data_IF_956844922685
#
_entry.id   IF_956844922685
#
_cell.length_a   1.000
_cell.length_b   1.000
_cell.length_c   1.000
_cell.angle_alpha   90.00
_cell.angle_beta   90.00
_cell.angle_gamma   90.00
#
_symmetry.space_group_name_H-M   'P 1'
#
loop_
_entity.id
_entity.type
_entity.pdbx_description
1 polymer ?
#
# COMPACT_ATOMS: atom_id res chain seq x y z
N UNK A 1 4.41 26.00 -32.93
CA UNK A 1 4.76 25.28 -32.17
C UNK A 1 5.20 23.95 -32.68
N UNK A 2 4.27 23.27 -33.52
CA UNK A 2 4.34 21.91 -34.01
C UNK A 2 4.71 22.17 -35.26
N UNK A 3 5.08 22.88 -36.22
CA UNK A 3 5.51 23.37 -36.98
C UNK A 3 7.18 23.10 -37.38
N UNK A 4 7.56 23.85 -35.75
CA UNK A 4 9.13 23.80 -35.45
C UNK A 4 9.57 22.07 -34.81
N UNK A 5 8.44 21.43 -34.06
CA UNK A 5 8.71 20.00 -33.77
C UNK A 5 9.06 19.35 -35.30
N UNK A 6 8.27 19.50 -36.10
CA UNK A 6 7.79 19.00 -37.14
C UNK A 6 9.08 19.13 -38.60
N UNK A 7 9.32 20.48 -38.18
CA UNK A 7 10.82 20.41 -39.55
C UNK A 7 12.06 20.27 -38.77
N UNK A 8 12.01 20.18 -37.72
CA UNK A 8 13.43 19.83 -36.85
C UNK A 8 13.28 18.01 -37.11
N UNK A 9 12.37 17.45 -36.88
CA UNK A 9 12.20 16.01 -36.86
C UNK A 9 12.52 15.76 -38.17
N UNK A 10 12.46 16.17 -39.20
CA UNK A 10 12.13 16.30 -40.82
C UNK A 10 13.96 16.37 -40.83
N UNK A 11 14.37 17.70 -40.41
CA UNK A 11 15.96 17.93 -40.39
C UNK A 11 16.69 16.41 -39.89
N UNK A 12 16.15 16.26 -38.73
CA UNK A 12 17.17 15.18 -38.33
C UNK A 12 16.62 13.58 -38.94
N UNK A 13 15.90 13.67 -39.82
CA UNK A 13 15.28 12.32 -40.45
C UNK A 13 14.77 11.58 -39.73
N UNK A 14 14.01 12.13 -38.35
CA UNK A 14 13.15 11.06 -38.07
C UNK A 14 11.55 11.74 -38.01
N UNK A 15 10.80 10.62 -38.13
CA UNK A 15 9.21 10.92 -38.29
C UNK A 15 8.04 11.03 -37.26
N UNK A 16 7.73 11.75 -36.93
CA UNK A 16 6.73 11.92 -35.58
C UNK A 16 5.39 11.06 -36.15
N UNK A 17 5.20 9.96 -34.99
CA UNK A 17 4.13 9.43 -35.86
C UNK A 17 2.72 10.33 -35.42
N UNK A 18 2.02 10.45 -35.94
CA UNK A 18 0.66 11.87 -35.99
C UNK A 18 -0.06 11.07 -35.16
N UNK A 19 -0.62 9.53 -34.98
CA UNK A 19 -1.79 8.36 -34.52
C UNK A 19 -1.13 8.34 -33.17
N UNK A 20 -0.19 8.17 -32.69
CA UNK A 20 0.39 8.28 -31.27
C UNK A 20 0.70 9.82 -30.93
N UNK A 21 0.77 10.34 -30.93
CA UNK A 21 0.69 12.25 -31.54
C UNK A 21 -0.52 12.81 -30.81
N UNK A 22 -0.75 13.36 -29.98
CA UNK A 22 -1.88 13.84 -29.24
C UNK A 22 -1.37 15.55 -28.77
N UNK A 23 -2.77 16.18 -28.61
CA UNK A 23 -2.61 17.63 -28.32
C UNK A 23 -3.29 17.83 -26.92
N UNK A 24 -3.03 17.72 -25.59
CA UNK A 24 -3.67 18.05 -24.25
C UNK A 24 -3.66 19.85 -23.69
N UNK A 25 -4.59 20.26 -23.87
CA UNK A 25 -5.13 21.55 -23.36
C UNK A 25 -5.45 21.39 -21.37
N UNK A 26 -3.89 22.47 -21.19
CA UNK A 26 -3.93 22.08 -19.51
C UNK A 26 -4.75 23.60 -19.25
N UNK A 27 -5.61 23.32 -18.48
CA UNK A 27 -6.60 24.30 -17.76
C UNK A 27 -5.66 25.90 -17.97
N UNK A 28 -6.87 26.93 -18.64
CA UNK A 28 -6.10 28.04 -18.66
C UNK A 28 -7.31 28.96 -18.41
N UNK A 29 -6.93 30.53 -17.83
CA UNK A 29 -8.30 31.58 -17.15
C UNK A 29 -9.35 31.46 -18.64
N UNK A 30 -10.28 31.18 -18.38
CA UNK A 30 -11.73 31.21 -19.75
C UNK A 30 -11.38 32.77 -20.38
N UNK A 31 -10.36 33.61 -19.80
CA UNK A 31 -10.35 34.62 -20.91
C UNK A 31 -9.49 34.41 -22.22
N UNK A 32 -8.65 33.63 -21.76
CA UNK A 32 -7.97 33.33 -23.33
C UNK A 32 -8.82 31.80 -23.95
N UNK A 33 -9.81 31.40 -24.35
CA UNK A 33 -10.40 30.81 -25.30
C UNK A 33 -11.01 31.14 -26.42
N UNK A 34 -9.78 31.18 -27.30
CA UNK A 34 -10.16 31.68 -28.58
C UNK A 34 -9.36 30.53 -29.30
N UNK A 35 -11.01 29.70 -30.07
CA UNK A 35 -11.08 29.22 -31.76
C UNK A 35 -9.54 28.80 -32.42
N UNK A 36 -8.69 27.88 -31.77
CA UNK A 36 -8.27 26.90 -33.01
C UNK A 36 -8.26 25.57 -32.42
N UNK A 37 -9.19 25.06 -33.47
CA UNK A 37 -9.65 23.87 -33.79
C UNK A 37 -8.97 22.79 -34.57
N UNK A 38 -8.06 23.35 -35.85
CA UNK A 38 -7.30 22.49 -36.75
C UNK A 38 -5.66 22.38 -36.53
N UNK A 39 -5.56 21.68 -35.90
CA UNK A 39 -4.42 21.49 -35.75
C UNK A 39 -3.43 20.35 -36.44
N UNK A 40 -2.78 20.74 -37.18
CA UNK A 40 -1.78 19.73 -37.62
C UNK A 40 -0.55 19.70 -37.27
N UNK A 41 0.07 18.40 -37.66
CA UNK A 41 1.58 18.20 -37.84
C UNK A 41 2.20 17.95 -39.07
N UNK A 42 2.58 18.79 -39.85
CA UNK A 42 2.49 18.76 -41.35
C UNK A 42 1.39 18.26 -42.31
N UNK A 43 1.35 17.89 -43.21
CA UNK A 43 0.03 17.31 -43.51
C UNK A 43 -0.96 16.81 -42.88
N UNK A 44 -0.58 16.21 -41.50
CA UNK A 44 -1.95 15.13 -40.82
C UNK A 44 -2.47 16.04 -39.34
N UNK A 45 -3.78 15.74 -39.28
CA UNK A 45 -4.58 16.69 -38.17
C UNK A 45 -3.96 15.92 -36.93
N UNK A 46 -4.04 16.42 -36.08
CA UNK A 46 -3.85 15.98 -34.33
C UNK A 46 -4.95 16.20 -33.85
N UNK A 47 -5.94 15.22 -33.07
CA UNK A 47 -6.74 15.02 -32.14
C UNK A 47 -6.25 16.10 -30.88
N UNK A 48 -7.20 17.04 -30.14
CA UNK A 48 -7.34 17.48 -28.91
C UNK A 48 -8.22 16.67 -28.44
N UNK A 49 -7.46 16.10 -27.69
CA UNK A 49 -7.68 15.09 -26.43
C UNK A 49 -7.98 15.53 -24.72
N UNK A 50 -8.75 15.73 -24.34
CA UNK A 50 -8.60 15.55 -22.41
C UNK A 50 -7.82 14.53 -21.83
N UNK A 51 -6.66 13.51 -22.26
CA UNK A 51 -6.38 12.53 -21.67
C UNK A 51 -5.31 12.24 -23.06
N UNK A 52 -4.26 11.84 -22.03
CA UNK A 52 -2.83 11.48 -22.91
C UNK A 52 -2.22 10.83 -21.86
N UNK A 53 -1.22 9.38 -22.83
CA UNK A 53 -0.90 8.74 -21.82
C UNK A 53 1.13 9.00 -22.25
N UNK A 54 1.54 9.27 -21.13
CA UNK A 54 2.72 9.62 -20.94
C UNK A 54 3.13 8.64 -19.84
N UNK A 55 4.17 7.84 -20.45
CA UNK A 55 5.64 7.31 -19.64
C UNK A 55 4.58 5.54 -18.92
N UNK A 56 3.20 5.46 -19.11
CA UNK A 56 2.21 4.53 -18.90
C UNK A 56 1.72 4.90 -17.54
N UNK A 57 1.69 6.35 -17.03
CA UNK A 57 0.53 6.89 -16.81
C UNK A 57 -0.37 8.05 -17.48
N UNK A 58 -1.98 8.12 -17.33
CA UNK A 58 -3.05 8.94 -17.91
C UNK A 58 -2.90 10.71 -17.45
N UNK A 59 -2.49 11.72 -18.05
CA UNK A 59 -2.70 12.80 -18.08
C UNK A 59 -3.89 13.15 -18.09
N UNK A 60 -5.05 14.05 -17.36
CA UNK A 60 -5.70 14.39 -17.58
C UNK A 60 -5.76 15.81 -17.76
N UNK A 61 -6.65 16.60 -18.67
CA UNK A 61 -6.76 17.80 -18.62
C UNK A 61 -6.90 18.46 -17.23
N UNK A 62 -7.91 18.17 -16.63
CA UNK A 62 -8.29 18.34 -15.67
C UNK A 62 -7.49 18.05 -14.04
N UNK A 63 -6.55 17.42 -14.66
CA UNK A 63 -5.77 17.59 -13.62
C UNK A 63 -6.42 15.85 -12.45
N UNK A 64 -7.33 15.08 -12.97
CA UNK A 64 -7.80 14.09 -12.24
C UNK A 64 -6.55 12.99 -11.95
N UNK A 65 -6.31 12.11 -10.94
CA UNK A 65 -5.38 11.20 -10.66
C UNK A 65 -6.83 10.09 -10.53
N UNK A 66 -7.53 9.78 -10.75
CA UNK A 66 -8.45 8.73 -10.32
C UNK A 66 -8.64 7.56 -11.41
N UNK A 67 -7.93 7.92 -12.57
CA UNK A 67 -7.69 7.14 -13.58
C UNK A 67 -6.41 6.27 -13.42
N UNK A 68 -5.35 7.20 -13.24
CA UNK A 68 -4.47 6.52 -12.69
C UNK A 68 -4.51 4.85 -11.83
N UNK A 69 -5.15 5.71 -10.36
CA UNK A 69 -5.73 5.33 -9.32
C UNK A 69 -6.33 3.41 -9.61
N UNK A 70 -7.15 3.35 -10.35
CA UNK A 70 -7.94 2.46 -10.45
C UNK A 70 -6.82 1.52 -12.03
N UNK A 71 -6.23 1.91 -12.70
CA UNK A 71 -5.48 1.29 -13.47
C UNK A 71 -4.51 1.13 -13.16
N UNK A 72 -3.63 1.20 -11.83
CA UNK A 72 -2.90 0.49 -11.07
C UNK A 72 -3.58 -0.43 -10.27
N UNK A 73 -4.61 -0.06 -9.57
CA UNK A 73 -5.44 -1.37 -8.95
C UNK A 73 -5.53 -2.37 -9.78
N UNK A 74 -6.12 -2.40 -11.19
CA UNK A 74 -6.51 -2.97 -11.54
C UNK A 74 -5.43 -4.03 -12.50
N UNK A 75 -4.13 -3.60 -12.50
CA UNK A 75 -3.02 -3.99 -12.84
C UNK A 75 -3.15 -5.01 -12.00
N UNK A 76 -2.41 -4.27 -11.20
CA UNK A 76 -1.87 -5.12 -9.66
C UNK A 76 -2.96 -6.11 -9.13
N UNK A 77 -4.39 -6.33 -9.23
CA UNK A 77 -5.57 -7.33 -9.54
C UNK A 77 -4.92 -8.27 -10.24
N UNK A 78 -4.53 -7.82 -11.23
CA UNK A 78 -4.02 -9.09 -12.57
C UNK A 78 -3.41 -9.80 -12.12
N UNK A 79 -2.06 -9.20 -11.81
CA UNK A 79 -0.96 -9.51 -11.41
C UNK A 79 -0.84 -10.41 -10.16
N UNK A 80 -1.66 -9.82 -9.15
CA UNK A 80 -1.91 -11.21 -7.78
C UNK A 80 -2.31 -12.63 -8.50
N UNK A 81 -3.60 -12.63 -9.28
CA UNK A 81 -4.37 -13.43 -9.74
C UNK A 81 -3.97 -14.45 -10.57
N UNK A 82 -2.42 -13.89 -11.22
CA UNK A 82 -1.75 -14.73 -12.23
C UNK A 82 -1.00 -15.33 -11.56
N UNK A 83 -0.94 -15.10 -10.34
CA UNK A 83 0.36 -16.10 -9.51
C UNK A 83 -0.37 -16.87 -8.25
N UNK A 84 -2.22 -16.40 -8.20
CA UNK A 84 -2.44 -17.87 -7.37
C UNK A 84 -2.29 -19.45 -8.02
N UNK A 85 -2.58 -19.67 -8.98
CA UNK A 85 -2.51 -20.53 -9.50
C UNK A 85 -0.91 -21.19 -8.96
N UNK A 86 -0.27 -20.44 -8.78
CA UNK A 86 1.18 -20.74 -8.36
C UNK A 86 1.47 -21.17 -6.91
N UNK A 87 0.10 -21.24 -6.37
CA UNK A 87 -0.06 -21.16 -4.83
C UNK A 87 -0.05 -20.27 -3.93
N UNK A 88 -0.07 -18.99 -4.82
CA UNK A 88 -1.00 -17.48 -3.51
C UNK A 88 -2.04 -17.61 -3.52
N UNK A 89 -2.42 -18.35 -2.43
CA UNK A 89 -4.07 -18.55 -1.67
C UNK A 89 -3.12 -19.02 -0.30
N UNK A 90 -3.58 -18.83 1.24
CA UNK A 90 -3.27 -19.26 2.25
C UNK A 90 -3.94 -20.78 2.50
N UNK A 91 -3.65 -21.50 1.70
CA UNK A 91 -3.81 -23.02 1.42
C UNK A 91 -3.06 -24.45 1.17
N UNK A 92 -2.48 -23.42 0.18
CA UNK A 92 -1.40 -24.46 -1.50
C UNK A 92 -0.21 -24.54 -0.41
N UNK A 93 -0.01 -24.33 0.54
CA UNK A 93 1.16 -25.20 1.44
C UNK A 93 2.24 -24.10 1.58
N UNK A 94 2.47 -22.83 0.76
CA UNK A 94 3.19 -21.83 1.11
C UNK A 94 2.73 -21.10 2.38
N UNK A 95 3.93 -20.69 3.37
CA UNK A 95 3.66 -20.06 4.44
C UNK A 95 3.57 -18.51 3.85
N UNK A 96 2.51 -17.58 4.30
CA UNK A 96 2.17 -16.69 4.77
C UNK A 96 3.17 -15.29 4.25
N UNK A 97 4.67 -15.76 4.81
CA UNK A 97 5.83 -14.89 4.83
C UNK A 97 6.11 -15.32 3.61
N UNK A 98 6.33 -16.53 2.88
CA UNK A 98 6.99 -16.19 1.35
C UNK A 98 5.96 -15.20 0.70
N UNK A 99 4.68 -15.29 0.72
CA UNK A 99 3.66 -15.10 -0.21
C UNK A 99 3.47 -13.14 0.07
N UNK A 100 4.02 -12.97 1.46
CA UNK A 100 3.98 -11.44 1.54
C UNK A 100 5.11 -10.48 0.91
N UNK A 101 6.55 -11.76 0.62
CA UNK A 101 7.15 -11.49 -0.37
C UNK A 101 7.43 -11.34 -2.04
N UNK A 102 6.67 -12.39 -2.36
CA UNK A 102 6.10 -12.28 -3.35
C UNK A 102 5.41 -11.38 -3.91
N UNK A 103 4.53 -10.64 -3.09
CA UNK A 103 3.48 -9.92 -3.34
C UNK A 103 4.04 -8.56 -3.25
N UNK A 104 5.06 -8.65 -2.17
CA UNK A 104 5.91 -6.92 -2.37
C UNK A 104 6.82 -6.82 -3.87
N UNK A 105 7.38 -8.03 -4.18
CA UNK A 105 8.35 -7.88 -5.48
C UNK A 105 7.53 -7.74 -6.53
N UNK A 106 6.21 -8.53 -6.74
CA UNK A 106 5.39 -8.42 -8.02
C UNK A 106 4.29 -7.47 -7.74
N UNK A 107 3.49 -7.25 -6.88
CA UNK A 107 2.32 -7.11 -7.28
C UNK A 107 2.49 -5.22 -6.32
N UNK A 108 3.25 -5.24 -5.69
CA UNK A 108 3.26 -3.78 -5.10
C UNK A 108 4.09 -2.79 -6.16
N UNK A 109 5.17 -2.98 -6.42
CA UNK A 109 5.91 -2.08 -7.95
C UNK A 109 4.84 -2.14 -8.96
N UNK A 110 3.74 -2.61 -9.11
CA UNK A 110 2.45 -2.47 -10.27
C UNK A 110 1.47 -2.05 -9.88
N UNK A 111 1.05 -1.97 -8.45
CA UNK A 111 0.27 -1.10 -7.73
C UNK A 111 0.72 0.06 -7.74
N UNK A 112 2.27 0.61 -7.61
CA UNK A 112 2.30 1.68 -7.17
C UNK A 112 3.32 2.59 -8.13
N UNK A 113 3.21 2.39 -9.36
CA UNK A 113 4.22 2.58 -10.24
C UNK A 113 3.77 3.80 -10.79
N UNK A 114 4.08 5.10 -10.92
CA UNK A 114 3.90 6.35 -10.96
C UNK A 114 3.12 7.33 -10.16
N UNK A 115 2.62 6.37 -9.36
CA UNK A 115 1.72 7.25 -8.39
C UNK A 115 2.37 8.37 -7.38
N UNK A 116 3.70 7.91 -7.06
CA UNK A 116 4.87 8.62 -6.60
C UNK A 116 4.62 10.20 -6.90
N UNK A 117 4.68 10.41 -8.06
CA UNK A 117 4.66 11.54 -8.91
C UNK A 117 3.24 12.38 -9.37
N UNK A 118 2.23 11.89 -8.53
CA UNK A 118 0.82 12.53 -8.24
C UNK A 118 0.69 13.15 -6.66
N UNK A 119 0.11 14.00 -6.23
CA UNK A 119 -0.54 14.27 -5.13
C UNK A 119 -1.88 13.84 -4.99
N UNK A 120 -1.97 12.45 -3.96
CA UNK A 120 -3.14 11.83 -3.84
C UNK A 120 -4.06 12.09 -2.67
N UNK A 121 -5.33 12.20 -3.36
CA UNK A 121 -6.17 12.82 -1.62
C UNK A 121 -6.35 11.40 -1.40
N UNK A 122 -7.48 11.74 0.00
CA UNK A 122 -7.90 10.52 0.81
C UNK A 122 -8.41 9.29 0.59
N UNK A 123 -9.26 10.00 -0.90
CA UNK A 123 -9.88 8.87 -1.27
C UNK A 123 -9.58 7.89 -2.59
N UNK A 124 -7.98 8.48 -3.08
CA UNK A 124 -7.47 7.97 -3.96
C UNK A 124 -6.66 6.87 -3.08
N UNK A 125 -5.86 7.09 -1.76
CA UNK A 125 -5.37 5.93 -0.68
C UNK A 125 -6.45 4.95 0.03
N UNK A 126 -7.45 5.72 0.36
CA UNK A 126 -8.31 4.70 0.35
C UNK A 126 -8.52 2.93 -0.32
N UNK A 127 -8.63 3.71 -1.54
CA UNK A 127 -9.00 2.96 -2.96
C UNK A 127 -7.78 1.81 -2.41
N UNK A 128 -6.83 2.51 -3.09
CA UNK A 128 -5.30 1.53 -2.55
C UNK A 128 -5.30 0.77 -1.53
N UNK A 129 -5.88 1.21 -0.15
CA UNK A 129 -5.72 0.88 0.88
C UNK A 129 -6.63 -0.23 0.77
N UNK A 130 -7.73 -0.10 0.38
CA UNK A 130 -8.68 -1.89 0.65
C UNK A 130 -8.62 -2.60 -0.30
N UNK A 131 -7.95 -2.08 -1.39
CA UNK A 131 -6.77 -3.46 -2.49
C UNK A 131 -6.37 -4.20 -1.74
N UNK A 132 -4.90 -3.10 -1.10
CA UNK A 132 -3.73 -4.29 -0.57
C UNK A 132 -4.46 -4.41 0.62
N UNK A 133 -5.08 -3.97 1.76
CA UNK A 133 -5.82 -5.25 3.35
C UNK A 133 -6.26 -6.41 2.65
N UNK A 134 -6.97 -6.09 1.42
CA UNK A 134 -8.34 -7.10 1.09
C UNK A 134 -6.65 -8.90 0.74
N UNK A 135 -5.52 -7.80 -0.14
CA UNK A 135 -4.73 -9.28 -0.77
C UNK A 135 -3.89 -9.63 0.57
N UNK A 136 -4.03 -8.63 1.53
CA UNK A 136 -2.83 -9.27 2.67
C UNK A 136 -3.79 -10.24 3.89
N UNK A 137 -5.21 -9.84 3.80
CA UNK A 137 -5.96 -10.66 4.33
C UNK A 137 -6.36 -12.11 3.74
N UNK A 138 -5.83 -12.36 2.64
CA UNK A 138 -5.79 -13.92 1.63
C UNK A 138 -4.70 -13.93 1.81
N UNK A 139 -3.53 -13.50 1.35
CA UNK A 139 -2.28 -14.09 2.02
C UNK A 139 -2.12 -14.88 3.58
N UNK A 140 -2.91 -14.43 4.37
CA UNK A 140 -3.20 -14.66 5.67
C UNK A 140 -4.73 -15.70 5.79
N UNK A 141 -5.60 -16.17 5.01
CA UNK A 141 -6.62 -16.73 5.67
C UNK A 141 -7.67 -16.26 6.37
N UNK A 142 -7.47 -14.99 6.56
CA UNK A 142 -8.29 -13.72 7.52
C UNK A 142 -9.34 -13.53 6.51
N UNK A 143 -10.84 -13.09 7.27
CA UNK A 143 -11.71 -12.67 6.89
C UNK A 143 -11.44 -10.76 6.76
N UNK A 144 -12.15 -10.44 6.04
CA UNK A 144 -13.00 -9.31 5.57
C UNK A 144 -12.88 -8.37 7.10
N UNK A 145 -13.66 -8.91 8.01
CA UNK A 145 -13.74 -8.02 9.38
C UNK A 145 -12.76 -7.64 9.69
N UNK A 146 -11.53 -8.53 9.26
CA UNK A 146 -10.21 -8.66 10.72
C UNK A 146 -9.89 -7.46 10.35
N UNK A 147 -9.51 -6.74 11.95
CA UNK A 147 -8.53 -5.26 11.82
C UNK A 147 -8.14 -4.86 10.72
N UNK A 148 -7.39 -3.79 10.46
CA UNK A 148 -6.23 -3.55 9.80
C UNK A 148 -5.26 -3.51 10.38
N UNK A 149 -5.04 -2.88 11.36
CA UNK A 149 -4.02 -2.88 11.98
C UNK A 149 -3.33 -4.15 12.07
N UNK A 150 -3.95 -5.02 12.92
CA UNK A 150 -3.42 -6.72 13.11
C UNK A 150 -2.88 -7.16 11.62
N UNK A 151 -3.87 -6.63 10.92
CA UNK A 151 -3.39 -7.53 9.34
C UNK A 151 -2.22 -7.25 8.72
N UNK A 152 -1.46 -5.85 8.91
CA UNK A 152 -0.29 -5.26 8.68
C UNK A 152 0.59 -6.20 9.84
N UNK A 153 0.50 -5.68 11.25
CA UNK A 153 1.19 -6.20 12.10
C UNK A 153 1.61 -7.53 11.84
N UNK A 154 0.73 -8.30 11.57
CA UNK A 154 1.22 -10.21 11.93
C UNK A 154 2.42 -9.79 10.58
N UNK A 155 1.88 -9.49 9.57
CA UNK A 155 2.66 -9.95 8.77
C UNK A 155 4.35 -8.79 8.31
N UNK A 156 4.41 -8.42 9.41
CA UNK A 156 5.62 -6.97 9.26
C UNK A 156 5.38 -6.39 8.08
N UNK A 157 3.99 -6.20 7.61
CA UNK A 157 3.76 -5.55 6.27
C UNK A 157 3.20 -3.81 6.15
N UNK A 158 3.77 -2.92 5.66
CA UNK A 158 3.69 -1.46 5.75
C UNK A 158 1.98 -1.04 5.21
N UNK A 159 1.73 0.09 5.67
CA UNK A 159 0.23 0.26 5.03
C UNK A 159 0.30 0.98 3.11
N UNK A 160 -0.26 0.76 2.55
CA UNK A 160 0.12 1.15 1.33
C UNK A 160 0.27 2.81 1.71
N UNK A 161 -0.35 3.47 2.13
CA UNK A 161 0.38 5.21 2.35
C UNK A 161 1.59 5.16 2.54
N UNK A 162 2.35 4.17 3.98
CA UNK A 162 3.31 4.18 3.98
C UNK A 162 4.57 4.35 2.60
N UNK A 163 4.15 2.96 1.58
CA UNK A 163 5.06 2.39 0.92
C UNK A 163 5.11 3.60 -0.29
N UNK A 164 3.71 4.53 -0.51
CA UNK A 164 3.66 5.95 -1.51
C UNK A 164 4.51 6.63 -0.50
N UNK A 165 4.44 6.87 0.21
CA UNK A 165 5.47 8.14 1.03
C UNK A 165 6.97 7.93 1.00
N UNK A 166 7.50 6.55 1.00
CA UNK A 166 8.96 6.43 0.88
C UNK A 166 9.07 6.22 -0.62
N UNK A 167 8.32 6.25 -1.27
CA UNK A 167 9.03 6.59 -3.05
C UNK A 167 8.38 8.33 -3.19
N UNK A 168 7.93 9.01 -2.55
CA UNK A 168 7.95 10.05 -2.98
C UNK A 168 8.66 11.08 -2.26
N UNK A 169 9.42 10.63 -1.10
CA UNK A 169 10.70 11.00 -0.42
C UNK A 169 12.09 10.41 -1.02
N UNK A 170 11.74 9.29 -1.88
CA UNK A 170 13.35 8.86 -2.95
C UNK A 170 13.02 9.58 -4.41
N UNK A 171 11.98 9.71 -4.59
CA UNK A 171 11.83 10.77 -5.40
C UNK A 171 12.82 12.35 -5.17
N UNK A 172 12.15 12.40 -4.82
CA UNK A 172 12.67 14.05 -4.22
C UNK A 172 14.15 13.95 -3.89
N UNK A 173 14.77 13.01 -3.47
CA UNK A 173 16.06 12.87 -2.74
C UNK A 173 16.80 12.40 -4.37
N UNK A 174 16.44 11.89 -4.76
CA UNK A 174 16.98 12.12 -6.66
C UNK A 174 16.72 13.47 -7.21
N UNK A 175 15.86 14.14 -7.13
CA UNK A 175 15.76 15.40 -7.60
C UNK A 175 16.38 16.00 -7.30
N UNK A 176 16.96 16.25 -5.71
CA UNK A 176 17.93 17.38 -5.08
C UNK A 176 19.24 16.45 -5.48
N UNK A 177 20.27 15.47 -5.79
CA UNK A 177 20.85 14.78 -6.01
C UNK A 177 21.52 15.48 -7.66
N UNK A 178 20.64 15.21 -8.70
CA UNK A 178 20.93 15.12 -9.92
C UNK A 178 21.62 16.99 -10.10
N UNK A 179 21.23 17.56 -8.82
CA UNK A 179 21.70 18.98 -9.05
C UNK A 179 21.38 19.70 -10.42
N UNK A 180 21.48 21.06 -10.71
CA UNK A 180 21.28 21.69 -12.21
C UNK A 180 20.48 21.67 -13.11
N UNK A 181 19.07 21.04 -12.56
CA UNK A 181 17.91 20.51 -13.38
C UNK A 181 16.88 21.75 -13.62
N UNK A 182 16.02 21.57 -14.59
CA UNK A 182 14.99 22.41 -14.82
C UNK A 182 14.22 21.89 -13.51
N UNK A 183 14.13 20.48 -13.02
CA UNK A 183 13.46 20.17 -11.71
C UNK A 183 13.76 21.05 -10.58
N UNK A 184 14.53 21.50 -10.27
CA UNK A 184 15.60 21.91 -9.20
C UNK A 184 14.92 23.37 -9.13
N UNK A 185 15.38 23.89 -10.59
CA UNK A 185 14.93 25.34 -10.34
C UNK A 185 13.29 25.10 -10.59
N UNK A 186 12.65 24.39 -10.70
CA UNK A 186 11.08 24.37 -10.32
C UNK A 186 10.72 24.29 -8.83
N UNK A 187 11.76 23.23 -8.25
CA UNK A 187 10.99 23.09 -6.32
C UNK A 187 11.57 24.09 -6.01
N UNK A 188 12.33 24.79 -6.25
CA UNK A 188 13.40 26.18 -5.74
C UNK A 188 12.22 27.40 -5.94
N UNK A 189 11.58 27.51 -6.89
CA UNK A 189 10.52 28.48 -7.15
C UNK A 189 9.50 28.10 -6.80
N UNK A 190 9.05 26.56 -6.57
CA UNK A 190 8.01 26.26 -5.71
C UNK A 190 7.34 26.44 -4.30
N UNK A 191 8.70 26.08 -3.50
CA UNK A 191 8.82 26.15 -2.09
C UNK A 191 9.11 27.39 -1.68
N UNK A 192 9.44 28.74 -2.67
CA UNK A 192 9.42 29.80 -2.31
C UNK A 192 8.59 30.60 -2.16
N UNK A 193 7.49 30.20 -3.31
CA UNK A 193 6.30 31.04 -3.61
C UNK A 193 5.16 30.40 -3.62
N UNK A 194 4.71 29.06 -3.02
CA UNK A 194 4.11 28.61 -2.72
C UNK A 194 3.14 28.48 -1.16
N UNK A 195 2.45 28.48 -0.89
CA UNK A 195 1.71 28.41 0.79
C UNK A 195 1.45 26.82 1.03
N UNK A 196 1.56 26.57 2.43
CA UNK A 196 1.07 24.95 2.36
C UNK A 196 -0.06 24.65 2.07
N UNK A 197 -0.97 25.33 1.98
CA UNK A 197 -1.94 25.12 1.31
C UNK A 197 -2.41 24.51 -0.58
N UNK A 198 -1.17 24.55 -0.98
CA UNK A 198 -0.95 24.64 -2.43
C UNK A 198 -1.14 23.03 -2.95
N UNK A 199 -1.46 22.85 -3.86
CA UNK A 199 -1.47 21.70 -4.17
C UNK A 199 -0.21 20.68 -5.16
N UNK A 200 0.40 21.55 -4.66
CA UNK A 200 1.90 21.76 -5.32
C UNK A 200 2.63 20.25 -4.83
N UNK A 201 2.99 19.32 -5.74
CA UNK A 201 3.92 18.26 -5.49
C UNK A 201 5.06 18.50 -4.34
N UNK A 202 5.98 19.57 -4.40
CA UNK A 202 7.10 19.62 -3.17
C UNK A 202 6.56 19.90 -2.34
N UNK A 203 5.58 20.61 -2.33
CA UNK A 203 4.75 21.19 -0.94
C UNK A 203 4.25 19.96 -0.03
N UNK A 204 3.75 19.27 -0.93
CA UNK A 204 3.33 17.72 -0.27
C UNK A 204 4.01 17.23 0.50
N UNK A 205 5.34 17.02 -0.36
CA UNK A 205 6.47 16.69 -0.02
C UNK A 205 7.32 16.83 1.42
N UNK A 206 7.06 18.42 1.10
CA UNK A 206 7.67 19.33 2.73
C UNK A 206 6.71 18.73 3.65
N UNK A 207 5.10 18.71 3.70
CA UNK A 207 4.73 18.01 4.46
C UNK A 207 4.75 16.79 4.80
N UNK A 208 5.17 15.82 3.77
CA UNK A 208 5.64 14.46 4.60
C UNK A 208 7.31 14.62 5.18
N UNK A 209 7.97 15.30 4.69
CA UNK A 209 9.20 15.34 5.71
C UNK A 209 8.49 16.32 6.89
N UNK A 210 7.54 17.07 7.23
CA UNK A 210 7.08 17.23 8.64
C UNK A 210 6.61 16.09 9.13
N UNK A 211 5.78 15.86 8.68
CA UNK A 211 4.80 13.91 9.22
C UNK A 211 5.87 13.38 9.69
N UNK A 212 6.85 13.06 9.00
CA UNK A 212 8.17 12.07 9.45
C UNK A 212 9.24 12.42 10.40
N UNK A 213 9.51 13.82 10.48
CA UNK A 213 10.38 14.65 11.67
C UNK A 213 11.92 14.39 10.51
N UNK A 214 11.84 14.11 9.52
CA UNK A 214 12.88 14.35 8.42
C UNK A 214 13.21 15.57 7.95
N UNK A 215 14.98 15.86 8.01
CA UNK A 215 15.32 17.43 7.70
C UNK A 215 14.15 18.05 6.23
N UNK A 216 13.98 19.32 6.11
CA UNK A 216 14.07 20.16 5.14
C UNK A 216 14.13 19.95 4.14
N UNK A 217 13.24 20.45 2.97
CA UNK A 217 14.32 20.31 1.98
C UNK A 217 15.60 21.32 1.90
N UNK A 218 15.03 22.40 2.27
CA UNK A 218 16.42 23.46 2.30
C UNK A 218 17.67 23.13 2.86
N UNK A 219 17.19 21.89 4.09
CA UNK A 219 18.60 21.12 4.74
C UNK A 219 18.83 20.20 4.28
N UNK A 220 18.29 19.46 3.19
CA UNK A 220 18.76 18.47 2.48
C UNK A 220 19.63 18.63 1.31
N UNK A 221 19.13 20.29 0.69
CA UNK A 221 19.53 21.03 -0.16
C UNK A 221 21.22 21.22 -0.01
N UNK A 222 21.65 21.71 1.58
CA UNK A 222 23.34 21.92 2.29
C UNK A 222 23.34 20.33 2.33
N UNK A 223 22.92 19.82 2.71
CA UNK A 223 23.99 18.12 3.37
C UNK A 223 22.30 17.02 3.06
N UNK A 224 22.81 16.36 1.51
CA UNK A 224 22.18 15.43 1.58
C UNK A 224 23.12 14.04 2.05
N UNK A 225 22.50 13.10 2.76
CA UNK A 225 23.30 11.77 2.86
C UNK A 225 23.35 10.83 1.43
N UNK A 226 23.76 10.23 1.88
CA UNK A 226 24.45 8.99 0.88
C UNK A 226 23.00 8.21 0.19
N UNK A 227 23.01 7.58 -0.82
CA UNK A 227 21.86 7.23 -1.06
C UNK A 227 21.09 5.75 -0.11
N UNK A 228 21.92 5.22 0.59
CA UNK A 228 22.27 3.94 1.00
C UNK A 228 21.95 4.77 2.61
N UNK A 229 22.09 5.80 2.92
CA UNK A 229 21.57 6.51 4.35
C UNK A 229 20.36 7.14 4.61
N UNK A 230 20.11 7.93 3.47
CA UNK A 230 18.87 8.40 3.06
C UNK A 230 17.85 7.59 3.20
N UNK A 231 17.75 5.89 2.28
CA UNK A 231 17.24 5.14 2.79
C UNK A 231 16.98 4.55 3.80
N UNK A 232 18.43 4.41 4.67
CA UNK A 232 17.58 4.19 5.94
C UNK A 232 17.17 4.62 7.14
N UNK A 233 17.12 6.10 6.44
CA UNK A 233 16.93 7.00 7.50
C UNK A 233 15.76 7.60 7.29
N UNK A 234 14.89 7.49 6.00
CA UNK A 234 12.98 7.47 5.63
C UNK A 234 12.84 6.19 5.73
N UNK A 235 13.06 5.01 5.19
CA UNK A 235 12.76 3.82 5.91
C UNK A 235 12.27 3.64 7.64
N UNK A 236 13.59 3.76 8.46
CA UNK A 236 13.42 3.83 9.90
C UNK A 236 12.65 4.83 10.37
N UNK A 237 12.60 6.13 9.94
CA UNK A 237 11.26 7.23 10.70
C UNK A 237 9.68 6.74 10.29
N UNK A 238 9.89 6.80 9.08
CA UNK A 238 8.42 5.71 8.18
C UNK A 238 8.02 4.89 8.79
N UNK A 239 8.54 3.63 9.39
CA UNK A 239 8.37 2.35 9.77
C UNK A 239 8.15 2.47 11.60
N UNK A 240 8.87 3.41 12.07
CA UNK A 240 8.56 4.07 13.64
C UNK A 240 7.52 4.80 13.17
N UNK A 241 6.76 5.63 12.77
CA UNK A 241 5.85 6.44 12.90
C UNK A 241 4.30 5.77 12.59
N UNK A 242 4.23 4.20 11.51
CA UNK A 242 3.49 3.60 11.07
C UNK A 242 3.13 2.63 12.44
N UNK A 243 4.24 1.90 12.78
CA UNK A 243 4.38 0.68 13.77
C UNK A 243 3.13 1.56 14.97
N UNK A 244 3.79 3.01 15.80
CA UNK A 244 3.24 3.08 16.80
C UNK A 244 1.97 3.79 16.51
N UNK A 245 1.21 4.41 15.21
CA UNK A 245 0.16 4.64 14.43
C UNK A 245 -1.00 3.30 14.92
N UNK A 246 0.05 1.94 14.24
CA UNK A 246 -0.69 0.92 14.36
C UNK A 246 -0.94 -0.23 15.36
N UNK A 247 -0.16 0.02 16.44
CA UNK A 247 -0.06 -0.56 17.96
C UNK A 247 -1.36 0.54 18.54
N UNK A 248 -1.30 1.66 18.38
CA UNK A 248 -2.39 2.52 18.77
C UNK A 248 -3.60 2.13 18.46
N UNK A 249 -3.61 2.26 17.14
CA UNK A 249 -4.95 1.38 16.21
C UNK A 249 -5.64 -0.32 17.17
N UNK A 250 -4.45 -0.67 17.66
CA UNK A 250 -4.99 -2.01 18.02
C UNK A 250 -5.27 -1.76 19.51
N UNK A 251 -4.85 -1.03 20.26
CA UNK A 251 -5.37 -0.97 21.60
C UNK A 251 -6.63 -0.08 22.01
N UNK A 252 -7.41 -0.01 20.29
CA UNK A 252 -8.64 0.53 20.96
C UNK A 252 -9.56 -0.38 20.25
N UNK A 253 -9.11 -1.67 20.19
CA UNK A 253 -10.15 -2.94 19.46
C UNK A 253 -10.27 -4.11 20.52
N UNK A 254 -11.78 -4.31 21.02
CA UNK A 254 -12.10 -5.13 21.86
C UNK A 254 -11.82 -6.61 21.14
N UNK A 255 -11.73 -6.82 19.55
CA UNK A 255 -11.16 -8.01 19.15
C UNK A 255 -9.94 -8.35 18.75
N UNK A 256 -9.26 -7.77 19.68
CA UNK A 256 -7.68 -7.87 20.13
C UNK A 256 -7.24 -8.00 21.40
N UNK A 257 -8.36 -8.32 22.24
CA UNK A 257 -7.87 -8.37 23.66
C UNK A 257 -7.19 -9.61 24.33
N UNK A 258 -7.02 -10.86 23.34
CA UNK A 258 -6.27 -11.86 23.40
C UNK A 258 -5.15 -11.82 22.77
N UNK A 259 -4.78 -10.76 21.83
CA UNK A 259 -3.08 -10.60 21.15
C UNK A 259 -2.57 -9.74 21.54
N UNK A 260 -1.20 -10.13 22.29
CA UNK A 260 -0.16 -9.22 22.87
C UNK A 260 0.91 -8.48 21.38
N UNK A 261 0.34 -7.36 21.64
CA UNK A 261 0.14 -6.19 20.75
C UNK A 261 2.02 -5.54 20.79
N UNK A 262 1.94 -6.42 21.71
CA UNK A 262 3.78 -5.38 22.43
C UNK A 262 4.98 -5.69 21.49
N UNK A 263 4.92 -7.10 20.99
CA UNK A 263 6.49 -7.76 20.41
C UNK A 263 6.09 -7.61 18.56
N UNK A 264 4.86 -6.93 18.24
CA UNK A 264 4.61 -6.77 16.96
C UNK A 264 5.28 -5.49 16.19
N UNK A 265 5.89 -5.32 15.43
CA UNK A 265 6.51 -4.49 14.46
C UNK A 265 6.56 -5.07 12.90
N UNK A 266 6.39 -3.42 12.56
CA UNK A 266 6.80 -3.54 11.13
C UNK A 266 7.86 -4.15 10.09
N UNK A 267 8.29 -4.55 9.70
CA UNK A 267 9.32 -5.35 9.13
C UNK A 267 9.63 -6.87 9.78
N UNK A 268 8.55 -6.72 10.71
CA UNK A 268 9.50 -8.55 11.57
C UNK A 268 8.01 -9.35 11.60
N UNK A 269 7.86 -10.50 11.20
CA UNK A 269 6.85 -11.50 10.40
C UNK A 269 6.55 -11.95 12.56
N UNK A 270 5.01 -12.10 12.42
CA UNK A 270 4.67 -12.56 13.67
C UNK A 270 5.74 -14.15 13.74
N UNK A 271 5.67 -14.64 14.86
CA UNK A 271 6.18 -15.85 15.26
C UNK A 271 5.31 -17.01 14.84
N UNK A 272 4.13 -16.77 14.90
CA UNK A 272 3.38 -17.67 14.17
C UNK A 272 3.48 -18.42 12.94
N UNK A 273 3.68 -17.41 11.87
CA UNK A 273 4.05 -17.14 10.76
C UNK A 273 5.65 -18.00 10.51
N UNK A 274 6.30 -17.43 11.30
CA UNK A 274 8.09 -17.63 11.64
C UNK A 274 8.44 -18.96 11.48
N UNK A 275 7.24 -19.61 12.37
CA UNK A 275 7.18 -21.37 12.80
C UNK A 275 6.65 -22.39 11.91
N UNK A 276 5.77 -21.95 11.04
CA UNK A 276 5.64 -22.60 9.74
C UNK A 276 6.24 -23.74 9.21
N UNK A 277 6.50 -24.76 8.60
CA UNK A 277 6.88 -25.26 7.37
C UNK A 277 6.09 -24.96 6.19
N UNK A 278 7.06 -24.98 5.07
CA UNK A 278 6.00 -25.16 3.69
C UNK A 278 5.25 -26.44 3.21
N UNK A 279 4.37 -26.68 4.53
CA UNK A 279 3.15 -27.59 4.00
C UNK A 279 1.70 -27.20 4.49
N UNK A 280 0.77 -27.71 3.65
CA UNK A 280 -0.29 -27.72 3.93
C UNK A 280 -0.86 -27.84 5.71
N UNK A 281 -0.44 -28.72 6.21
CA UNK A 281 -0.93 -28.85 7.67
C UNK A 281 -0.75 -27.75 8.33
N UNK A 282 0.51 -26.90 8.46
CA UNK A 282 1.18 -26.14 9.36
C UNK A 282 0.27 -24.91 8.97
N UNK A 283 0.38 -24.63 7.47
CA UNK A 283 -0.40 -23.59 7.55
C UNK A 283 -1.90 -23.51 7.79
N UNK A 284 -2.42 -24.59 8.10
CA UNK A 284 -3.68 -24.24 8.25
C UNK A 284 -4.02 -24.75 9.79
N UNK A 285 -2.83 -24.80 10.55
CA UNK A 285 -2.45 -24.72 12.05
C UNK A 285 -2.15 -23.09 12.58
N UNK A 286 -1.25 -22.63 11.47
CA UNK A 286 -0.73 -21.02 11.64
C UNK A 286 -2.39 -20.25 11.01
N UNK A 287 -3.35 -20.58 10.26
CA UNK A 287 -4.57 -19.92 9.80
C UNK A 287 -5.79 -20.09 11.69
N UNK A 288 -5.74 -21.04 12.01
CA UNK A 288 -6.20 -20.97 13.43
C UNK A 288 -6.00 -20.42 14.07
N UNK A 289 -4.36 -20.58 14.14
CA UNK A 289 -3.93 -19.70 15.27
C UNK A 289 -3.98 -18.29 15.59
N UNK A 290 -3.83 -17.70 14.62
CA UNK A 290 -4.04 -16.21 13.62
C UNK A 290 -5.57 -15.92 13.85
N UNK A 291 -6.25 -16.83 13.80
CA UNK A 291 -7.75 -16.65 13.71
C UNK A 291 -8.21 -16.14 15.35
N UNK A 292 -7.92 -17.29 15.74
CA UNK A 292 -8.35 -17.36 17.33
C UNK A 292 -7.34 -15.85 17.93
N UNK A 293 -5.92 -15.39 17.64
CA UNK A 293 -5.51 -14.31 17.97
C UNK A 293 -6.38 -12.92 17.70
N UNK A 294 -6.76 -13.27 16.10
CA UNK A 294 -7.58 -11.61 16.20
C UNK A 294 -8.95 -11.75 15.94
N UNK A 295 -9.55 -12.36 17.22
CA UNK A 295 -10.76 -12.89 17.27
C UNK A 295 -11.91 -13.32 16.44
N UNK A 296 -10.98 -13.28 15.64
CA UNK A 296 -12.33 -13.83 14.19
C UNK A 296 -12.00 -15.20 13.77
N UNK A 297 -11.76 -16.48 14.99
CA UNK A 297 -12.27 -17.76 14.89
C UNK A 297 -13.55 -18.20 15.28
N UNK A 298 -14.39 -18.75 15.01
CA UNK A 298 -15.80 -19.19 15.47
C UNK A 298 -15.65 -20.20 15.94
N UNK A 299 -16.25 -20.01 17.32
CA UNK A 299 -15.92 -20.95 18.43
C UNK A 299 -17.60 -21.69 18.21
N UNK A 300 -17.62 -23.16 18.67
CA UNK A 300 -19.01 -23.39 18.89
C UNK A 300 -20.00 -22.55 19.45
N UNK A 301 -20.05 -22.11 20.76
CA UNK A 301 -20.93 -21.24 21.06
C UNK A 301 -21.21 -19.98 20.32
N UNK A 302 -20.15 -19.66 19.77
CA UNK A 302 -21.03 -18.16 18.66
C UNK A 302 -21.92 -19.43 17.56
N UNK A 303 -21.38 -20.13 17.03
CA UNK A 303 -22.35 -21.36 15.95
C UNK A 303 -23.44 -21.36 16.60
N UNK A 304 -23.93 -22.01 17.99
CA UNK A 304 -24.85 -22.35 18.51
C UNK A 304 -26.18 -21.02 18.44
N UNK A 305 -25.33 -20.13 18.96
CA UNK A 305 -25.98 -18.83 19.09
C UNK A 305 -26.55 -18.08 17.74
N UNK A 306 -25.92 -18.24 16.60
CA UNK A 306 -26.57 -17.49 15.19
C UNK A 306 -26.91 -18.14 14.10
N UNK A 307 -26.79 -20.09 14.24
CA UNK A 307 -27.14 -20.58 13.18
C UNK A 307 -28.43 -21.18 13.36
N UNK A 308 -29.28 -21.46 12.73
CA UNK A 308 -30.61 -21.53 12.11
C UNK A 308 -31.03 -23.04 12.70
N UNK A 309 -30.05 -24.26 13.20
CA UNK A 309 -30.68 -24.91 13.53
C UNK A 309 -29.64 -25.28 14.87
N UNK A 310 -30.45 -26.28 15.88
CA UNK A 310 -29.88 -26.54 17.08
C UNK A 310 -28.28 -26.84 16.82
N UNK A 311 -27.20 -26.23 17.49
CA UNK A 311 -25.73 -26.69 17.76
C UNK A 311 -25.58 -26.78 18.77
N UNK A 312 -24.70 -27.71 19.39
CA UNK A 312 -24.07 -28.11 20.54
C UNK A 312 -22.91 -26.90 20.90
N UNK A 313 -23.56 -26.46 22.04
CA UNK A 313 -22.61 -25.28 21.83
C UNK A 313 -20.90 -26.23 22.40
N UNK A 314 -21.02 -27.33 23.08
CA UNK A 314 -19.61 -27.73 23.80
C UNK A 314 -18.14 -27.64 22.80
N UNK A 315 -17.28 -27.47 23.61
CA UNK A 315 -16.11 -27.73 22.93
C UNK A 315 -16.02 -28.86 22.29
N UNK A 316 -15.11 -28.82 21.29
CA UNK A 316 -15.03 -30.29 20.35
C UNK A 316 -14.11 -31.02 20.73
N UNK A 317 -13.23 -30.58 21.66
CA UNK A 317 -11.99 -30.87 22.39
C UNK A 317 -12.44 -31.71 23.63
N UNK A 318 -12.54 -31.31 24.07
CA UNK A 318 -12.88 -31.72 25.91
C UNK A 318 -14.41 -32.27 26.45
N UNK A 319 -15.31 -31.86 25.34
CA UNK A 319 -16.62 -32.06 25.33
C UNK A 319 -17.29 -31.59 26.87
N UNK A 320 -16.36 -31.03 27.70
CA UNK A 320 -16.98 -30.78 29.29
C UNK A 320 -17.45 -29.30 29.58
N UNK A 321 -17.31 -28.18 28.16
CA UNK A 321 -17.48 -26.91 28.79
C UNK A 321 -17.82 -26.33 27.28
N UNK A 322 -18.69 -25.51 27.08
CA UNK A 322 -18.93 -24.60 25.88
C UNK A 322 -17.84 -24.19 25.60
N UNK A 323 -17.86 -24.33 24.31
CA UNK A 323 -16.55 -23.39 23.48
C UNK A 323 -16.36 -21.98 23.43
N UNK A 324 -15.98 -21.47 24.06
CA UNK A 324 -15.68 -19.90 23.92
C UNK A 324 -14.04 -19.56 24.14
N UNK A 325 -13.21 -18.68 23.66
CA UNK A 325 -12.20 -18.00 23.67
C UNK A 325 -11.76 -17.95 25.53
N UNK A 326 -12.19 -18.29 26.30
CA UNK A 326 -12.25 -18.28 27.56
C UNK A 326 -11.63 -20.02 27.79
N UNK A 327 -12.75 -20.78 27.14
CA UNK A 327 -12.17 -22.48 27.44
C UNK A 327 -10.86 -22.54 26.74
N UNK A 328 -11.26 -22.00 25.10
CA UNK A 328 -9.84 -22.41 24.50
C UNK A 328 -8.67 -22.19 24.69
N UNK A 329 -8.91 -21.16 25.39
CA UNK A 329 -7.42 -20.12 25.60
C UNK A 329 -6.84 -20.43 27.42
N UNK A 330 -7.54 -20.71 28.39
CA UNK A 330 -7.48 -20.92 29.47
C UNK A 330 -7.71 -21.82 30.29
N UNK A 331 -9.18 -22.51 29.72
CA UNK A 331 -9.92 -23.55 30.76
C UNK A 331 -9.82 -25.10 30.30
N UNK A 332 -10.03 -25.53 28.98
CA UNK A 332 -10.44 -26.75 27.92
C UNK A 332 -8.75 -27.51 28.65
N UNK A 333 -9.41 -29.00 28.95
CA UNK A 333 -8.82 -29.41 29.55
C UNK A 333 -7.85 -30.37 28.71
N UNK A 334 -8.51 -30.63 27.32
CA UNK A 334 -7.96 -31.17 26.04
C UNK A 334 -6.10 -30.43 26.03
N UNK A 335 -6.67 -29.09 26.19
CA UNK A 335 -5.72 -28.31 26.04
C UNK A 335 -4.65 -27.61 26.81
N UNK A 336 -4.74 -28.44 28.15
CA UNK A 336 -3.72 -28.16 29.02
C UNK A 336 -2.64 -28.74 29.03
N UNK A 337 -2.14 -29.98 28.90
CA UNK A 337 -0.61 -30.53 28.14
C UNK A 337 0.29 -29.61 27.35
N UNK A 338 -0.43 -28.63 26.55
CA UNK A 338 0.29 -27.71 25.92
C UNK A 338 0.06 -26.35 26.25
N UNK A 339 -0.49 -26.18 26.98
CA UNK A 339 -0.65 -24.53 28.07
C UNK A 339 0.15 -24.60 29.39
N UNK A 340 0.07 -25.52 30.02
CA UNK A 340 0.68 -25.67 31.35
C UNK A 340 1.70 -24.77 31.54
N UNK A 341 2.76 -24.71 30.54
CA UNK A 341 4.11 -24.10 30.58
C UNK A 341 3.64 -22.53 30.55
N UNK A 342 2.90 -22.00 29.69
CA UNK A 342 2.58 -20.52 29.79
C UNK A 342 1.73 -20.08 30.39
N UNK A 343 1.06 -20.85 30.58
CA UNK A 343 -0.28 -20.35 32.34
C UNK A 343 0.53 -19.56 33.81
N UNK A 344 1.40 -19.99 33.42
CA UNK A 344 2.29 -19.29 34.81
C UNK A 344 2.24 -17.77 34.42
N UNK A 345 2.96 -17.42 32.89
CA UNK A 345 3.20 -16.49 32.55
C UNK A 345 2.14 -15.02 32.59
N UNK A 346 0.48 -15.65 32.57
CA UNK A 346 -0.53 -14.99 32.84
C UNK A 346 -1.04 -14.81 34.26
N UNK A 347 -0.67 -15.43 35.15
CA UNK A 347 -0.56 -15.04 36.43
C UNK A 347 0.26 -13.98 37.03
#
# INVERSE_FOLDING_TARGET
MLDIAYNYANRERYTIHPEKSVLMRRVMPKSYCETVTDWKLGDKEITLTSLAVHLGTTRASSGEVQINTEDRISCARRAFYCLTPSGLHGTNGLSPPIYVRIYSLYVIPRLLYGLESFVLNRQHVKALESFHLSMLRIIQSLPQRTAKCITYLLLGARPIEAEIHMRCLTVLAKIIRSGNTSLNSIMDRQISMKGKSSSSWFIYVEGLLEKYQLPSIQSLKQSLPSKEQWKTIVHSAVDTFWNQVLLNDCEDKSSLTSCNTRNLTIGKQHVIWKSLDNNMCDTKRGVVKVRILTGTYIVQSTVSKFNQHSVDPTCQLCRSAPEDYQDMLLECGALLPYRKGYLKDLK
#
